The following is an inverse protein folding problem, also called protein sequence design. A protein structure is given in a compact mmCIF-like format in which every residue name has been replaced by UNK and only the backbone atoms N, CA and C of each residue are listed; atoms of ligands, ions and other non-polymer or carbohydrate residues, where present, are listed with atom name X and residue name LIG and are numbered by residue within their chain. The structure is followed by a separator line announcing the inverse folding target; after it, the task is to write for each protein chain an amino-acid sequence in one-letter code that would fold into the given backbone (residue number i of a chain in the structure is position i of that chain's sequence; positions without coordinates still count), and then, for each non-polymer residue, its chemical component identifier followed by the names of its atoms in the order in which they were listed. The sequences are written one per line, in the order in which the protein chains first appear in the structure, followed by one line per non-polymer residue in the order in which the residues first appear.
data_IF_616365432646
#
_entry.id   IF_616365432646
#
_cell.length_a   1.000
_cell.length_b   1.000
_cell.length_c   1.000
_cell.angle_alpha   90.00
_cell.angle_beta   90.00
_cell.angle_gamma   90.00
#
_symmetry.space_group_name_H-M   'P 1'
#
loop_
_entity.id
_entity.type
_entity.pdbx_description
1 polymer ?
#
# COMPACT_ATOMS: atom_id res chain seq x y z
N UNK A 1 -4.09 19.00 7.24
CA UNK A 1 -3.29 17.89 7.12
C UNK A 1 -3.53 16.45 6.82
N UNK A 2 -2.72 16.62 4.95
CA UNK A 2 -3.19 15.56 4.14
C UNK A 2 -2.84 14.25 4.66
N UNK A 3 -3.88 13.32 4.60
CA UNK A 3 -3.97 12.27 5.85
C UNK A 3 -2.79 11.30 4.78
N UNK A 4 -1.41 11.15 5.27
CA UNK A 4 -0.64 10.18 4.71
C UNK A 4 -1.28 8.81 4.62
N UNK A 5 -2.49 8.34 5.38
CA UNK A 5 -2.53 7.29 5.25
C UNK A 5 -3.86 7.26 4.54
N UNK A 6 -4.67 8.08 3.70
CA UNK A 6 -4.83 8.35 2.69
C UNK A 6 -4.03 7.91 1.39
N UNK A 7 -3.42 8.62 1.01
CA UNK A 7 -2.10 8.23 -0.21
C UNK A 7 -1.66 6.89 0.14
N UNK A 8 -1.52 6.70 1.36
CA UNK A 8 -0.69 5.11 1.75
C UNK A 8 -2.13 4.06 0.98
N UNK A 9 -2.97 4.11 1.12
CA UNK A 9 -4.28 3.68 1.16
C UNK A 9 -4.55 3.34 -0.48
N UNK A 10 -4.60 4.42 -1.02
CA UNK A 10 -4.41 4.64 -2.27
C UNK A 10 -3.80 3.45 -3.41
N UNK A 11 -2.04 4.00 -2.71
CA UNK A 11 -1.06 3.41 -3.84
C UNK A 11 -1.15 1.68 -3.76
N UNK A 12 -1.79 1.29 -2.31
CA UNK A 12 -2.07 -0.23 -2.06
C UNK A 12 -3.44 -0.80 -2.84
N UNK A 13 -4.25 -0.09 -2.67
CA UNK A 13 -5.53 -0.52 -3.56
C UNK A 13 -4.81 -0.09 -5.37
N UNK A 14 -4.36 0.68 -5.74
CA UNK A 14 -4.01 1.27 -7.01
C UNK A 14 -2.56 0.07 -7.34
N UNK A 15 -2.04 -0.73 -6.31
CA UNK A 15 -1.25 -1.50 -6.93
C UNK A 15 -1.56 -2.99 -6.38
N UNK A 16 -2.12 -3.32 -5.72
CA UNK A 16 -2.53 -4.64 -5.41
C UNK A 16 -3.90 -4.84 -5.67
N UNK A 17 -4.29 -4.16 -6.33
CA UNK A 17 -5.87 -4.67 -7.11
C UNK A 17 -7.08 -5.00 -5.89
N UNK A 18 -6.72 -4.42 -4.91
CA UNK A 18 -7.43 -4.95 -3.53
C UNK A 18 -8.58 -3.82 -2.86
N UNK A 19 -9.55 -4.00 -2.19
CA UNK A 19 -10.70 -3.17 -2.06
C UNK A 19 -10.26 -1.67 -0.51
N UNK A 20 -10.08 -0.78 -0.89
CA UNK A 20 -9.76 0.38 0.01
C UNK A 20 -10.39 0.00 1.45
N UNK A 21 -11.32 -1.21 1.73
CA UNK A 21 -11.75 -1.81 3.19
C UNK A 21 -11.02 -3.01 3.25
N UNK A 22 -10.50 -3.67 2.76
CA UNK A 22 -9.26 -4.36 3.12
C UNK A 22 -8.27 -3.52 3.59
N UNK A 23 -7.94 -2.78 2.96
CA UNK A 23 -6.58 -1.99 3.24
C UNK A 23 -6.96 -1.19 5.21
N UNK A 24 -6.83 -1.68 5.88
CA UNK A 24 -6.36 -1.27 6.99
C UNK A 24 -5.28 -1.33 7.78
N UNK A 25 -5.27 -0.36 8.99
CA UNK A 25 -3.81 -0.28 9.43
C UNK A 25 -3.34 -1.48 10.03
N UNK A 26 -4.15 -2.44 10.37
CA UNK A 26 -3.83 -3.57 11.03
C UNK A 26 -3.28 -4.87 10.23
N UNK A 27 -4.16 -4.48 8.89
CA UNK A 27 -3.58 -5.68 7.82
C UNK A 27 -2.49 -5.79 7.30
N UNK A 28 -2.31 -7.19 6.81
CA UNK A 28 -0.64 -7.46 6.49
C UNK A 28 -0.68 -7.33 5.35
N UNK A 29 -0.12 -7.04 4.43
CA UNK A 29 0.48 -6.84 3.08
C UNK A 29 0.43 -8.37 2.56
N UNK A 30 1.07 -9.06 3.66
CA UNK A 30 1.22 -10.66 2.20
C UNK A 30 -0.17 -11.75 2.74
N UNK A 31 -0.67 -11.50 4.26
CA UNK A 31 -1.35 -12.45 4.74
C UNK A 31 -2.71 -12.05 4.40
N UNK A 32 -3.14 -11.03 4.64
CA UNK A 32 -5.06 -9.93 4.33
C UNK A 32 -5.05 -9.31 3.02
N UNK A 33 -3.64 -8.78 2.04
CA UNK A 33 -3.39 -8.12 0.76
C UNK A 33 -3.24 -8.98 -0.04
N UNK A 34 -3.10 -10.42 0.16
CA UNK A 34 -2.22 -11.16 -1.09
C UNK A 34 -0.69 -10.69 -1.67
N UNK A 35 -0.13 -9.52 -1.26
CA UNK A 35 0.87 -9.46 -1.85
C UNK A 35 1.90 -10.17 -1.77
N UNK A 36 2.86 -10.19 -2.86
CA UNK A 36 4.21 -11.31 -3.05
C UNK A 36 5.23 -10.76 -2.49
N UNK A 37 6.60 -10.97 -2.60
CA UNK A 37 7.75 -10.14 -1.97
C UNK A 37 8.12 -9.35 -3.40
N UNK A 38 7.50 -9.42 -4.62
CA UNK A 38 7.89 -8.36 -5.80
C UNK A 38 6.68 -7.54 -5.62
N UNK A 39 5.72 -7.57 -5.26
CA UNK A 39 4.69 -6.40 -4.95
C UNK A 39 5.15 -5.30 -3.82
N UNK A 40 5.35 -6.14 -2.73
CA UNK A 40 6.30 -5.54 -1.85
C UNK A 40 6.89 -4.49 -1.88
N UNK A 41 8.20 -5.42 -2.40
CA UNK A 41 9.09 -4.22 -3.41
C UNK A 41 9.06 -3.50 -3.86
N UNK A 42 7.58 -3.34 -5.21
CA UNK A 42 7.30 -2.50 -5.68
C UNK A 42 6.54 -1.39 -5.02
N UNK A 43 5.52 -1.26 -3.82
CA UNK A 43 4.84 -0.42 -3.32
C UNK A 43 5.89 0.11 -2.64
N UNK A 44 7.08 -0.13 -2.01
CA UNK A 44 8.35 0.31 -0.49
C UNK A 44 9.36 1.22 -2.04
N UNK A 45 9.18 1.27 -3.51
CA UNK A 45 9.61 1.84 -3.97
C UNK A 45 8.55 2.93 -4.72
N UNK A 46 7.07 3.00 -5.13
CA UNK A 46 6.51 3.86 -5.34
C UNK A 46 6.13 4.56 -4.02
N UNK A 47 6.41 4.13 -2.87
CA UNK A 47 5.98 5.04 -1.61
C UNK A 47 7.02 5.56 -1.52
N UNK A 48 8.98 5.34 -1.74
CA UNK A 48 9.94 6.13 -1.74
C UNK A 48 9.62 7.29 -2.42
N UNK A 49 9.58 7.17 -4.03
CA UNK A 49 8.89 7.95 -5.08
C UNK A 49 8.00 8.62 -4.23
N UNK A 50 6.90 8.52 -3.98
CA UNK A 50 5.57 9.43 -3.85
C UNK A 50 6.15 10.82 -2.27
N UNK A 51 6.57 9.92 -1.42
CA UNK A 51 7.52 10.67 -0.11
C UNK A 51 8.90 11.44 -0.38
N UNK A 52 8.99 11.02 -1.57
CA UNK A 52 10.73 12.10 -1.59
C UNK A 52 11.61 11.71 -0.68
N UNK A 53 11.61 10.49 -0.50
CA UNK A 53 12.45 9.28 0.77
C UNK A 53 13.65 9.02 0.01
#
# INVERSE_FOLDING_TARGET
MSDIATRVKKIIVDKLGVDEAEVTPEASFTNDLGADSLDTVELIMEFEKEFNI
#
